data_IF_698110724793
#
_entry.id   IF_698110724793
#
_cell.length_a   1.000
_cell.length_b   1.000
_cell.length_c   1.000
_cell.angle_alpha   90.00
_cell.angle_beta   90.00
_cell.angle_gamma   90.00
#
_symmetry.space_group_name_H-M   'P 1'
#
loop_
_entity.id
_entity.type
_entity.pdbx_description
1 polymer ?
#
# COMPACT_ATOMS: atom_id res chain seq x y z
N UNK A 1 8.45 23.04 6.80
CA UNK A 1 7.77 22.72 5.30
C UNK A 1 7.85 21.09 5.68
N UNK A 2 7.21 20.35 6.21
CA UNK A 2 7.21 18.77 6.10
C UNK A 2 7.13 18.15 4.84
N UNK A 3 7.76 17.70 4.00
CA UNK A 3 7.86 16.91 2.91
C UNK A 3 6.87 15.77 2.53
N UNK A 4 5.71 15.53 3.63
CA UNK A 4 4.70 14.54 3.43
C UNK A 4 3.54 15.41 2.24
N UNK A 5 3.57 16.69 2.43
CA UNK A 5 2.42 16.80 1.75
C UNK A 5 2.05 17.29 0.27
N UNK A 6 3.78 17.54 -0.06
CA UNK A 6 4.09 17.67 -1.43
C UNK A 6 4.59 16.48 -1.89
N UNK A 7 4.88 15.28 -1.30
CA UNK A 7 4.68 13.97 -1.92
C UNK A 7 3.38 13.60 -2.30
N UNK A 8 2.59 13.60 -1.17
CA UNK A 8 1.16 13.33 -1.10
C UNK A 8 0.35 13.27 -2.39
N UNK A 9 0.42 15.10 -2.84
CA UNK A 9 -0.57 15.82 -3.66
C UNK A 9 0.37 15.53 -5.38
N UNK A 10 1.53 15.13 -4.95
CA UNK A 10 2.40 15.23 -6.34
C UNK A 10 2.83 13.92 -7.29
N UNK A 11 3.30 13.09 -6.30
CA UNK A 11 3.52 11.36 -7.28
C UNK A 11 2.24 11.23 -7.30
N UNK A 12 1.31 10.45 -7.19
CA UNK A 12 0.17 10.12 -8.50
C UNK A 12 -0.19 11.32 -9.34
N UNK A 13 0.13 12.37 -9.30
CA UNK A 13 -0.33 13.28 -10.38
C UNK A 13 1.06 13.29 -11.32
N UNK A 14 2.15 13.59 -11.04
CA UNK A 14 3.13 13.57 -11.92
C UNK A 14 4.04 11.89 -12.43
N UNK A 15 4.61 11.43 -11.40
CA UNK A 15 5.31 9.96 -11.50
C UNK A 15 3.73 9.07 -12.07
N UNK A 16 3.10 9.23 -11.49
CA UNK A 16 2.03 7.91 -11.52
C UNK A 16 0.86 8.09 -12.58
N UNK A 17 0.97 9.17 -13.38
CA UNK A 17 0.41 9.47 -14.55
C UNK A 17 1.22 9.40 -15.52
N UNK A 18 3.08 9.47 -15.07
CA UNK A 18 3.26 9.13 -16.05
C UNK A 18 4.06 7.32 -16.53
N UNK A 19 3.43 6.90 -15.61
CA UNK A 19 3.14 5.44 -15.28
C UNK A 19 2.38 4.67 -16.37
N UNK A 20 1.43 4.98 -15.95
CA UNK A 20 0.63 4.86 -16.89
C UNK A 20 0.65 4.63 -18.61
N UNK A 21 1.48 5.92 -18.61
CA UNK A 21 1.53 5.95 -20.31
C UNK A 21 2.92 4.83 -20.75
N UNK A 22 3.86 4.57 -19.64
CA UNK A 22 4.74 4.55 -19.81
C UNK A 22 5.23 2.97 -18.75
N UNK A 23 4.70 1.42 -19.35
CA UNK A 23 4.70 0.60 -18.52
C UNK A 23 5.77 -0.14 -18.49
N UNK A 24 6.85 0.08 -19.60
CA UNK A 24 8.36 -0.84 -19.54
C UNK A 24 9.03 0.21 -18.42
N UNK A 25 8.58 1.58 -18.41
CA UNK A 25 9.60 2.69 -17.16
C UNK A 25 9.18 2.04 -15.81
N UNK A 26 8.12 1.43 -15.08
CA UNK A 26 7.71 1.08 -14.08
C UNK A 26 8.76 0.76 -12.87
N UNK A 27 9.90 0.17 -13.75
CA UNK A 27 11.24 -0.52 -12.24
C UNK A 27 11.61 0.74 -11.67
N UNK A 28 11.38 2.46 -12.19
CA UNK A 28 11.94 2.92 -11.10
C UNK A 28 10.94 3.17 -9.93
N UNK A 29 9.96 2.52 -9.70
CA UNK A 29 9.01 2.36 -8.51
C UNK A 29 9.69 1.40 -7.49
N UNK A 30 10.72 0.80 -8.07
CA UNK A 30 11.34 -0.43 -7.14
C UNK A 30 12.55 0.19 -6.74
N UNK A 31 13.14 1.00 -7.61
CA UNK A 31 14.49 1.56 -7.27
C UNK A 31 14.45 2.64 -6.06
N UNK A 32 12.77 3.38 -6.16
CA UNK A 32 12.38 4.21 -4.63
C UNK A 32 11.94 3.78 -3.67
N UNK A 33 10.98 2.38 -3.90
CA UNK A 33 11.34 1.53 -2.69
C UNK A 33 12.01 0.95 -1.85
N UNK A 34 13.48 0.63 -2.85
CA UNK A 34 14.74 0.55 -2.08
C UNK A 34 15.34 1.44 -1.35
N UNK A 35 14.69 2.41 -1.51
CA UNK A 35 15.57 3.67 -1.00
C UNK A 35 15.64 3.76 0.48
N UNK A 36 16.77 4.29 0.94
CA UNK A 36 17.24 4.76 2.94
C UNK A 36 16.34 6.08 3.21
N UNK A 37 15.77 6.75 1.93
CA UNK A 37 15.32 7.85 2.02
C UNK A 37 13.61 7.69 2.08
N UNK A 38 12.90 7.96 3.46
CA UNK A 38 11.46 8.11 3.92
C UNK A 38 10.91 8.11 2.26
N UNK A 39 10.92 9.16 2.00
CA UNK A 39 10.15 10.27 1.13
C UNK A 39 10.18 9.70 -0.24
N UNK A 40 11.30 8.94 -0.59
CA UNK A 40 11.08 8.20 -2.12
C UNK A 40 10.73 6.65 -1.72
N UNK A 41 10.55 6.21 -0.82
CA UNK A 41 9.29 4.97 -0.35
C UNK A 41 8.26 5.38 -0.52
N UNK A 42 8.44 6.54 0.03
CA UNK A 42 6.56 7.43 -0.34
C UNK A 42 5.97 7.64 -1.36
N UNK A 43 6.97 8.12 -2.08
CA UNK A 43 6.47 8.55 -3.41
C UNK A 43 6.58 6.80 -4.64
N UNK A 44 7.44 5.79 -4.08
CA UNK A 44 6.83 4.90 -4.81
C UNK A 44 5.29 3.98 -4.41
N UNK A 45 5.03 4.24 -3.45
CA UNK A 45 4.01 3.69 -2.64
C UNK A 45 2.50 4.41 -3.46
N UNK A 46 2.90 5.77 -3.32
CA UNK A 46 1.80 6.60 -3.74
C UNK A 46 1.19 7.12 -5.51
N UNK A 47 2.63 6.91 -6.07
CA UNK A 47 2.57 6.70 -7.54
C UNK A 47 1.66 6.03 -7.92
N UNK A 48 1.59 4.52 -7.11
CA UNK A 48 0.34 3.10 -7.55
C UNK A 48 -0.55 4.17 -7.45
N UNK A 49 -1.13 4.89 -7.16
CA UNK A 49 -2.50 5.46 -7.15
C UNK A 49 -3.25 5.98 -8.03
N UNK A 50 -2.47 6.18 -9.50
CA UNK A 50 -2.64 5.98 -10.77
C UNK A 50 -2.87 5.15 -11.24
N UNK A 51 -2.21 3.72 -11.50
CA UNK A 51 -2.34 2.78 -11.75
C UNK A 51 -3.55 2.08 -11.22
N UNK A 52 -3.67 2.23 -9.76
CA UNK A 52 -4.93 1.39 -9.10
C UNK A 52 -6.15 2.09 -9.74
N UNK A 53 -6.06 3.58 -10.35
CA UNK A 53 -7.47 3.91 -11.06
C UNK A 53 -7.36 3.37 -12.44
N UNK A 54 -6.42 2.76 -12.84
CA UNK A 54 -6.70 2.40 -14.35
C UNK A 54 -6.74 0.48 -14.23
N UNK A 55 -7.09 -0.14 -12.63
CA UNK A 55 -7.26 -1.15 -12.63
C UNK A 55 -5.64 -2.24 -12.42
N UNK A 56 -5.06 -1.50 -12.69
CA UNK A 56 -3.64 -2.25 -12.52
C UNK A 56 -2.88 -1.87 -10.91
N UNK A 57 -2.96 -3.15 -10.35
CA UNK A 57 -3.15 -3.61 -9.27
C UNK A 57 -1.23 -4.19 -8.53
N UNK A 58 -0.12 -4.86 -9.78
CA UNK A 58 0.73 -5.60 -9.40
C UNK A 58 1.86 -4.62 -8.87
N UNK A 59 2.09 -3.46 -8.93
CA UNK A 59 3.05 -2.71 -8.05
C UNK A 59 2.83 -2.77 -7.01
N UNK A 60 1.82 -2.12 -6.62
CA UNK A 60 0.79 -1.99 -5.51
C UNK A 60 1.57 -3.15 -4.02
N UNK A 61 0.68 -4.59 -5.00
CA UNK A 61 0.88 -5.81 -4.29
C UNK A 61 2.34 -5.93 -3.71
N UNK A 62 3.35 -5.94 -5.02
CA UNK A 62 4.59 -6.18 -4.11
C UNK A 62 5.00 -4.85 -3.82
N UNK A 63 5.05 -3.89 -3.76
CA UNK A 63 5.75 -2.76 -3.05
C UNK A 63 4.96 -3.27 -1.17
N UNK A 64 3.71 -3.44 -1.08
CA UNK A 64 3.44 -3.62 0.18
C UNK A 64 3.74 -4.68 0.47
N UNK A 65 4.35 -6.19 -0.24
CA UNK A 65 4.73 -7.20 0.71
C UNK A 65 6.28 -6.79 0.72
N UNK A 66 7.14 -5.66 -0.21
CA UNK A 66 8.11 -5.52 -0.14
C UNK A 66 8.84 -4.51 1.32
N UNK A 67 7.64 -3.97 1.91
CA UNK A 67 7.51 -2.66 2.75
C UNK A 67 6.81 -2.77 3.94
N UNK A 68 6.60 -4.11 3.83
CA UNK A 68 5.44 -4.69 5.11
C UNK A 68 6.47 -4.49 5.82
N UNK A 69 7.66 -4.66 6.58
CA UNK A 69 8.87 -4.45 7.72
C UNK A 69 9.02 -2.93 7.63
N UNK A 70 8.30 -1.71 6.98
CA UNK A 70 9.03 -0.77 7.33
C UNK A 70 8.54 -0.41 8.79
N UNK A 71 10.01 0.51 9.42
CA UNK A 71 9.64 0.98 10.44
C UNK A 71 8.80 2.51 10.82
N UNK A 72 8.51 2.92 9.78
CA UNK A 72 7.62 4.01 9.87
C UNK A 72 6.29 4.03 9.84
N UNK A 73 5.75 4.75 10.75
CA UNK A 73 4.47 4.54 10.64
C UNK A 73 3.60 5.07 9.02
N UNK A 74 4.13 6.06 9.04
CA UNK A 74 3.78 7.25 7.98
C UNK A 74 4.04 6.23 6.54
N UNK A 75 4.96 5.04 6.47
CA UNK A 75 4.71 4.22 5.30
C UNK A 75 3.35 3.37 5.75
N UNK A 76 3.11 2.75 6.87
CA UNK A 76 2.22 1.91 6.99
C UNK A 76 1.16 2.37 6.53
N UNK A 77 1.21 3.93 7.02
CA UNK A 77 -0.34 4.56 6.51
C UNK A 77 -0.31 4.98 5.00
N UNK A 78 0.51 4.84 4.25
CA UNK A 78 0.27 5.05 3.17
C UNK A 78 0.13 3.95 2.37
N UNK A 79 0.95 2.70 2.49
CA UNK A 79 0.73 1.16 1.97
C UNK A 79 -0.78 1.08 2.29
N UNK A 80 -1.02 1.01 3.51
CA UNK A 80 -2.74 0.85 4.08
C UNK A 80 -3.67 1.55 3.16
N UNK A 81 -3.60 2.86 2.87
CA UNK A 81 -4.20 3.67 2.28
C UNK A 81 -4.00 2.84 0.95
N UNK A 82 -3.05 2.90 0.27
CA UNK A 82 -3.48 2.49 -1.47
C UNK A 82 -3.88 0.86 -1.38
N UNK A 83 -3.64 0.12 -0.71
CA UNK A 83 -3.78 -1.17 -0.08
C UNK A 83 -5.40 -0.77 -0.06
N UNK A 84 -6.14 -0.21 0.42
CA UNK A 84 -7.79 0.16 0.76
C UNK A 84 -8.31 0.36 -0.63
N UNK A 85 -7.72 1.28 -1.74
CA UNK A 85 -8.12 2.21 -2.81
C UNK A 85 -7.69 0.74 -3.58
N UNK A 86 -7.34 -0.44 -3.85
CA UNK A 86 -7.11 -1.14 -4.68
C UNK A 86 -8.43 -1.70 -4.02
N UNK A 87 -8.35 -2.14 -3.11
CA UNK A 87 -9.62 -3.18 -2.41
C UNK A 87 -11.27 -2.22 -2.83
N UNK A 88 -10.83 -1.40 -2.92
CA UNK A 88 -12.14 -0.38 -3.29
C UNK A 88 -13.24 -0.64 -4.91
N UNK A 89 -12.10 -0.91 -5.60
CA UNK A 89 -12.03 -1.83 -7.03
C UNK A 89 -12.16 -2.77 -7.14
N UNK A 90 -10.99 -3.51 -6.38
CA UNK A 90 -11.46 -5.61 -6.44
C UNK A 90 -10.99 -5.55 -5.07
N UNK A 91 -11.93 -5.90 -4.37
CA UNK A 91 -12.33 -6.43 -2.98
C UNK A 91 -11.70 -8.04 -2.90
N UNK A 92 -11.84 -8.73 -3.80
CA UNK A 92 -11.60 -9.86 -3.75
C UNK A 92 -10.08 -9.83 -3.87
N UNK A 93 -9.41 -9.03 -4.39
CA UNK A 93 -8.17 -9.27 -4.68
C UNK A 93 -7.10 -8.56 -3.24
N UNK A 94 -7.79 -7.72 -2.46
CA UNK A 94 -7.72 -7.54 -1.46
C UNK A 94 -7.37 -8.63 -0.17
N UNK A 95 -8.56 -8.92 -0.07
CA UNK A 95 -9.26 -10.14 0.98
C UNK A 95 -7.47 -11.46 0.41
N UNK A 96 -7.50 -11.56 -0.87
CA UNK A 96 -6.58 -12.68 -1.49
C UNK A 96 -5.63 -12.41 -0.61
N UNK A 97 -4.88 -10.68 -0.59
CA UNK A 97 -3.83 -10.09 0.06
C UNK A 97 -3.95 -10.53 1.41
N UNK A 98 -5.13 -9.63 1.93
CA UNK A 98 -4.62 -10.17 3.16
C UNK A 98 -4.94 -11.18 4.33
N UNK A 99 -5.71 -12.56 3.61
CA UNK A 99 -5.37 -13.28 4.03
C UNK A 99 -4.46 -14.13 3.66
N UNK A 100 -3.16 -13.38 3.35
CA UNK A 100 -1.46 -14.22 2.85
C UNK A 100 -0.94 -13.55 4.42
N UNK A 101 -1.25 -12.21 4.21
CA UNK A 101 0.19 -11.46 4.96
C UNK A 101 -0.80 -10.89 6.90
N UNK A 102 -1.98 -10.91 6.89
CA UNK A 102 -3.15 -10.14 8.00
C UNK A 102 -1.52 -10.69 9.12
N UNK A 103 -1.53 -11.59 9.41
CA UNK A 103 -0.72 -12.24 10.65
C UNK A 103 0.64 -11.62 10.61
N UNK A 104 1.20 -11.01 9.83
CA UNK A 104 2.53 -10.38 9.52
C UNK A 104 2.51 -8.97 9.59
N UNK A 105 1.07 -8.08 8.86
CA UNK A 105 1.57 -6.76 8.46
C UNK A 105 1.91 -6.04 9.62
N UNK A 106 1.89 -4.59 9.95
CA UNK A 106 1.76 -3.67 10.56
C UNK A 106 0.18 -3.52 11.37
N UNK A 107 0.09 -3.07 12.09
CA UNK A 107 -1.15 -2.41 12.65
C UNK A 107 -2.03 -1.54 11.74
N UNK A 108 -1.22 -0.55 11.97
CA UNK A 108 -1.27 0.55 11.53
C UNK A 108 -2.18 0.14 9.63
N UNK A 109 -1.33 -0.56 9.46
CA UNK A 109 -1.42 -0.51 7.86
C UNK A 109 -2.41 -1.28 7.67
N UNK A 110 -2.75 -3.03 8.47
CA UNK A 110 -4.01 -3.41 8.50
C UNK A 110 -4.93 -2.41 8.43
N UNK A 111 -5.13 -1.92 9.97
CA UNK A 111 -6.27 -1.16 9.87
C UNK A 111 -7.12 -0.27 8.74
N UNK A 112 -5.78 0.32 7.79
CA UNK A 112 -6.45 1.36 7.03
C UNK A 112 -6.61 0.74 5.33
N UNK A 113 -5.98 -0.57 5.50
CA UNK A 113 -6.32 -1.25 4.52
C UNK A 113 -7.84 -2.23 4.78
N UNK A 114 -8.38 -2.25 5.56
CA UNK A 114 -9.92 -2.79 5.96
C UNK A 114 -11.33 -1.78 6.06
N UNK A 115 -10.57 -0.67 6.40
CA UNK A 115 -11.36 0.35 6.63
C UNK A 115 -12.89 0.81 5.54
N UNK A 116 -12.90 0.03 4.95
CA UNK A 116 -13.95 -0.04 4.09
C UNK A 116 -14.51 -1.14 3.92
N UNK A 117 -14.14 -2.48 4.12
CA UNK A 117 -14.97 -3.44 4.19
C UNK A 117 -15.69 -3.53 5.68
N UNK A 118 -16.44 -4.51 5.61
CA UNK A 118 -18.15 -4.97 6.31
C UNK A 118 -17.20 -5.15 8.09
N UNK A 119 -18.09 -4.73 8.92
CA UNK A 119 -17.62 -4.76 10.14
C UNK A 119 -17.17 -6.04 10.90
N UNK A 120 -17.80 -6.92 9.95
CA UNK A 120 -17.32 -8.14 10.44
C UNK A 120 -16.13 -8.56 9.84
N UNK A 121 -15.83 -8.35 8.38
CA UNK A 121 -14.61 -8.59 7.60
C UNK A 121 -13.06 -8.07 8.67
N UNK A 122 -13.51 -6.64 8.99
CA UNK A 122 -12.79 -5.96 9.70
C UNK A 122 -12.24 -6.77 10.59
N UNK A 123 -13.17 -7.30 11.88
CA UNK A 123 -12.70 -8.26 12.88
C UNK A 123 -12.52 -9.46 12.75
N UNK A 124 -12.17 -10.13 11.73
CA UNK A 124 -11.75 -11.44 11.06
C UNK A 124 -10.63 -11.20 10.97
N UNK A 125 -10.25 -9.89 10.47
CA UNK A 125 -8.90 -9.69 10.06
C UNK A 125 -7.85 -9.14 10.86
N UNK A 126 -8.62 -8.34 12.06
CA UNK A 126 -7.92 -8.21 12.75
C UNK A 126 -7.35 -9.15 14.03
N UNK A 127 -8.29 -10.24 13.94
CA UNK A 127 -8.38 -11.26 15.10
C UNK A 127 -7.35 -12.11 14.30
N UNK A 128 -7.45 -12.80 13.17
CA UNK A 128 -6.18 -13.23 12.65
C UNK A 128 -4.68 -12.83 12.82
N UNK A 129 -4.52 -11.60 12.72
CA UNK A 129 -3.33 -10.87 13.22
C UNK A 129 -3.10 -11.21 14.83
N UNK A 130 -4.01 -11.06 15.38
CA UNK A 130 -3.38 -11.37 17.30
C UNK A 130 -2.98 -13.12 17.18
N UNK A 131 -3.74 -13.76 16.86
CA UNK A 131 -3.72 -15.38 17.00
C UNK A 131 -2.14 -15.81 16.23
N UNK A 132 -1.13 -14.75 16.31
CA UNK A 132 0.57 -15.28 16.27
C UNK A 132 1.29 -14.36 17.27
N UNK A 133 0.21 -14.19 18.22
CA UNK A 133 1.11 -14.11 19.79
C UNK A 133 0.33 -15.55 21.06
N UNK A 134 -0.35 -16.14 20.60
CA UNK A 134 -1.00 -17.24 21.42
C UNK A 134 0.15 -18.42 21.51
N UNK A 135 1.38 -18.40 20.62
CA UNK A 135 2.12 -19.63 20.86
C UNK A 135 3.34 -19.47 21.68
#
# INVERSE_FOLDING_TARGET
>A
MNNWDIVDTTAPKILGAWMVENSDERHVLDRLAGSNVLWERRVAVLATFSLIKHDEFVEIIEHAERLMGDGHDLMNKAIGWMLREMGKRDQPRLEKFLKKHAKVMPRTMLRYSIEKLSSEDQTKFLEMRWEKFEV
#
